data_IF_546223652803
#
_entry.id   IF_546223652803
#
_cell.length_a   1.000
_cell.length_b   1.000
_cell.length_c   1.000
_cell.angle_alpha   90.00
_cell.angle_beta   90.00
_cell.angle_gamma   90.00
#
_symmetry.space_group_name_H-M   'P 1'
#
loop_
_entity.id
_entity.type
_entity.pdbx_description
1 polymer ?
#
# COMPACT_ATOMS: atom_id res chain seq x y z
N UNK A 1 1.60 -16.76 1.30
CA UNK A 1 0.41 -16.85 0.38
C UNK A 1 -0.80 -17.38 1.51
N UNK A 2 -1.90 -16.51 1.50
CA UNK A 2 -3.71 -16.91 2.52
C UNK A 2 -4.56 -17.24 1.82
N UNK A 3 -5.32 -18.26 1.74
CA UNK A 3 -6.33 -18.41 0.82
C UNK A 3 -7.69 -17.26 1.49
N UNK A 4 -7.42 -17.03 2.88
CA UNK A 4 -8.28 -16.49 3.59
C UNK A 4 -8.14 -15.08 2.94
N UNK A 5 -7.37 -14.56 2.77
CA UNK A 5 -6.82 -13.05 2.45
C UNK A 5 -7.50 -12.83 1.43
N UNK A 6 -7.17 -13.97 0.16
CA UNK A 6 -8.11 -13.98 -0.92
C UNK A 6 -9.28 -13.85 -1.40
N UNK A 7 -9.89 -14.95 -0.31
CA UNK A 7 -11.37 -14.78 -0.28
C UNK A 7 -12.15 -13.74 0.65
N UNK A 8 -11.47 -12.88 1.56
CA UNK A 8 -11.79 -11.90 1.85
C UNK A 8 -11.82 -10.75 0.57
N UNK A 9 -10.40 -10.57 0.08
CA UNK A 9 -10.39 -9.89 -1.03
C UNK A 9 -11.81 -9.56 -2.07
N UNK A 10 -11.97 -10.86 -2.45
CA UNK A 10 -13.22 -11.05 -3.12
C UNK A 10 -14.25 -10.58 -3.29
N UNK A 11 -14.41 -10.75 -1.62
CA UNK A 11 -16.07 -10.24 -1.26
C UNK A 11 -15.98 -8.49 -1.07
N UNK A 12 -15.02 -7.89 -1.23
CA UNK A 12 -15.02 -6.48 -0.87
C UNK A 12 -14.86 -5.65 -2.22
N UNK A 13 -16.29 -4.63 -2.17
CA UNK A 13 -16.02 -3.91 -2.92
C UNK A 13 -15.32 -2.50 -3.26
N UNK A 14 -13.74 -2.48 -4.34
CA UNK A 14 -13.05 -2.05 -4.51
C UNK A 14 -13.16 -0.79 -5.29
N UNK A 15 -14.24 -1.00 -6.04
CA UNK A 15 -14.79 0.02 -6.48
C UNK A 15 -14.55 0.29 -8.40
N UNK A 16 -13.28 -0.06 -8.49
CA UNK A 16 -13.31 -0.90 -10.15
C UNK A 16 -12.91 -2.24 -10.41
N UNK A 17 -12.76 -2.45 -11.15
CA UNK A 17 -12.25 -3.84 -11.47
C UNK A 17 -10.68 -3.80 -11.48
N UNK A 18 -10.09 -3.43 -11.90
CA UNK A 18 -8.47 -2.76 -11.93
C UNK A 18 -8.25 -2.62 -10.43
N UNK A 19 -8.76 -1.53 -9.67
CA UNK A 19 -8.51 -1.93 -8.25
C UNK A 19 -8.74 -2.65 -7.56
N UNK A 20 -9.94 -3.94 -7.82
CA UNK A 20 -10.33 -5.10 -7.45
C UNK A 20 -9.21 -6.06 -7.49
N UNK A 21 -8.45 -6.29 -8.89
CA UNK A 21 -7.43 -7.10 -9.18
C UNK A 21 -6.11 -6.80 -8.41
N UNK A 22 -5.88 -5.31 -8.18
CA UNK A 22 -4.65 -5.10 -7.73
C UNK A 22 -4.98 -5.57 -5.76
N UNK A 23 -5.86 -5.43 -5.57
CA UNK A 23 -5.86 -6.28 -3.91
C UNK A 23 -6.03 -7.48 -4.06
N UNK A 24 -7.04 -8.08 -5.11
CA UNK A 24 -6.56 -9.86 -5.04
C UNK A 24 -5.10 -9.59 -5.14
N UNK A 25 -4.48 -9.51 -6.09
CA UNK A 25 -2.61 -9.57 -5.84
C UNK A 25 -2.21 -9.26 -4.72
N UNK A 26 -2.49 -8.62 -4.58
CA UNK A 26 -1.68 -7.95 -3.00
C UNK A 26 -1.99 -9.67 -2.04
N UNK A 27 -3.53 -9.73 -1.88
CA UNK A 27 -3.96 -10.62 -0.79
C UNK A 27 -3.49 -12.17 -1.35
N UNK A 28 -3.03 -12.70 -2.45
CA UNK A 28 -2.50 -13.25 -3.18
C UNK A 28 -0.96 -13.32 -2.81
N UNK A 29 -0.24 -12.93 -2.38
CA UNK A 29 1.00 -12.56 -2.22
C UNK A 29 0.88 -12.39 -0.11
N UNK A 30 -0.25 -11.97 0.00
CA UNK A 30 -0.40 -12.26 1.61
C UNK A 30 0.03 -13.15 1.87
N UNK A 31 0.56 -12.98 3.46
CA UNK A 31 1.03 -14.40 4.68
C UNK A 31 -0.30 -14.10 5.57
N UNK A 32 -0.39 -15.35 6.45
CA UNK A 32 -2.36 -14.80 7.05
C UNK A 32 -2.68 -13.87 8.26
N UNK A 33 -1.08 -13.24 8.23
CA UNK A 33 -1.66 -11.58 9.02
C UNK A 33 -1.66 -10.21 8.14
N UNK A 34 -2.20 -10.84 6.91
CA UNK A 34 -2.16 -9.92 6.06
C UNK A 34 -1.06 -9.36 4.99
N UNK A 35 0.33 -9.43 5.56
CA UNK A 35 1.34 -8.93 5.12
C UNK A 35 1.96 -9.41 3.54
N UNK A 36 2.54 -8.34 2.46
CA UNK A 36 3.11 -8.98 1.65
C UNK A 36 4.06 -7.74 1.61
N UNK A 37 4.59 -8.00 0.32
CA UNK A 37 5.70 -6.95 -0.20
C UNK A 37 6.22 -7.60 -1.81
N UNK A 38 5.11 -7.18 -2.53
CA UNK A 38 5.31 -7.00 -4.34
C UNK A 38 6.14 -5.78 -4.78
N UNK A 39 7.08 -5.66 -5.78
CA UNK A 39 7.09 -4.55 -5.92
C UNK A 39 6.19 -4.10 -6.88
N UNK A 40 5.92 -3.11 -7.38
CA UNK A 40 5.16 -2.32 -8.01
C UNK A 40 5.11 -2.65 -9.30
N UNK A 41 6.04 -3.02 -9.84
CA UNK A 41 6.38 -3.80 -11.46
C UNK A 41 5.84 -5.12 -12.13
N UNK A 42 6.10 -6.42 -10.35
CA UNK A 42 5.31 -7.06 -10.67
C UNK A 42 3.79 -7.22 -10.32
N UNK A 43 3.36 -5.86 -9.54
CA UNK A 43 1.69 -5.61 -9.46
C UNK A 43 1.09 -5.15 -10.63
N UNK A 44 2.06 -4.48 -11.63
CA UNK A 44 1.63 -4.33 -12.78
C UNK A 44 1.95 -5.05 -13.39
N UNK A 45 2.97 -5.64 -14.01
CA UNK A 45 2.62 -7.20 -14.88
C UNK A 45 1.28 -8.01 -14.48
N UNK A 46 1.15 -8.72 -13.69
CA UNK A 46 -0.06 -9.48 -13.05
C UNK A 46 -1.05 -8.57 -13.74
N UNK A 47 -1.43 -7.07 -12.81
CA UNK A 47 -2.51 -6.88 -13.43
C UNK A 47 -2.92 -6.35 -14.60
N UNK A 48 -1.81 -6.34 -15.20
CA UNK A 48 -1.84 -5.84 -16.95
C UNK A 48 -1.97 -4.23 -16.93
N UNK A 49 -1.02 -3.65 -16.11
CA UNK A 49 -1.13 -1.90 -16.18
C UNK A 49 0.16 -1.36 -16.09
N UNK A 50 0.62 -0.03 -16.54
CA UNK A 50 1.51 0.79 -15.91
C UNK A 50 1.83 0.79 -14.58
N UNK A 51 3.32 0.89 -14.21
CA UNK A 51 3.80 0.75 -13.33
C UNK A 51 2.81 2.11 -12.83
N UNK A 52 2.78 3.48 -13.14
CA UNK A 52 2.38 4.43 -12.85
C UNK A 52 0.78 3.89 -12.64
N UNK A 53 -0.14 3.25 -13.19
CA UNK A 53 -1.75 3.11 -12.40
C UNK A 53 -1.58 1.91 -11.50
N UNK A 54 -0.48 0.98 -11.21
CA UNK A 54 -0.23 0.66 -10.15
C UNK A 54 -0.49 0.78 -8.99
N UNK A 55 0.77 1.90 -8.97
CA UNK A 55 0.77 2.92 -7.83
C UNK A 55 -0.63 3.53 -7.41
N UNK A 56 -1.33 4.36 -8.57
CA UNK A 56 -2.71 5.15 -8.40
C UNK A 56 -3.80 3.68 -7.93
N UNK A 57 -3.63 2.74 -8.16
CA UNK A 57 -4.76 1.43 -7.62
C UNK A 57 -4.60 1.41 -6.05
N UNK A 58 -2.49 1.56 -5.91
CA UNK A 58 -2.70 0.86 -4.48
C UNK A 58 -2.87 2.49 -3.55
N UNK A 59 -2.82 3.46 -4.03
CA UNK A 59 -3.22 4.91 -3.41
C UNK A 59 -4.76 5.00 -3.22
N UNK A 60 -5.76 4.39 -3.99
CA UNK A 60 -7.46 4.52 -4.10
C UNK A 60 -7.34 3.10 -2.57
N UNK A 61 -6.94 2.22 -2.91
CA UNK A 61 -7.01 0.80 -1.95
C UNK A 61 -6.73 1.86 -0.51
N UNK A 62 -5.57 2.39 -0.62
CA UNK A 62 -4.65 2.85 1.04
C UNK A 62 -6.05 4.01 1.61
N UNK A 63 -6.39 4.78 0.22
CA UNK A 63 -7.44 5.64 0.58
C UNK A 63 -9.15 5.49 1.30
N UNK A 64 -9.33 4.40 1.07
CA UNK A 64 -10.29 3.42 1.47
C UNK A 64 -10.37 2.62 2.73
N UNK A 65 -8.85 2.57 3.12
CA UNK A 65 -8.63 1.78 4.30
C UNK A 65 -8.44 0.08 4.59
N UNK A 66 -8.73 -0.09 3.23
CA UNK A 66 -8.11 -1.42 2.85
C UNK A 66 -7.12 -1.94 2.89
N UNK A 67 -5.89 -1.14 2.36
CA UNK A 67 -4.42 -1.42 2.51
C UNK A 67 -4.13 -0.39 3.05
N UNK A 68 -3.06 -0.54 3.71
CA UNK A 68 -2.01 0.61 4.40
C UNK A 68 -0.65 -0.15 3.84
N UNK A 69 -0.13 0.87 3.53
CA UNK A 69 1.14 0.76 2.94
C UNK A 69 2.65 1.68 3.79
N UNK A 70 3.76 0.79 3.90
CA UNK A 70 4.82 1.11 4.55
C UNK A 70 5.64 1.15 3.73
N UNK A 71 7.11 2.26 3.41
CA UNK A 71 8.09 1.83 2.68
C UNK A 71 9.06 1.36 4.48
N UNK A 72 9.90 0.02 3.40
CA UNK A 72 10.98 -0.46 4.00
C UNK A 72 12.02 -0.21 3.62
N UNK A 73 13.24 0.06 4.56
CA UNK A 73 14.84 0.26 3.56
C UNK A 73 15.19 -1.29 3.88
N UNK A 74 15.79 -1.38 2.13
CA UNK A 74 16.54 -2.72 2.49
C UNK A 74 17.74 -2.43 2.67
N UNK A 75 18.36 -3.45 3.02
CA UNK A 75 19.72 -3.23 3.12
C UNK A 75 20.72 -3.16 2.10
N UNK A 76 20.58 -3.27 0.93
CA UNK A 76 21.63 -2.52 -0.12
C UNK A 76 21.11 -1.29 -0.42
N UNK A 77 20.23 -0.35 0.39
CA UNK A 77 19.87 0.98 0.19
C UNK A 77 18.76 1.05 -1.35
N UNK A 78 17.97 0.46 -1.10
CA UNK A 78 17.16 -0.28 -1.87
C UNK A 78 15.47 0.08 -1.16
N UNK A 79 14.65 1.31 -1.53
CA UNK A 79 13.47 1.01 -0.70
C UNK A 79 12.07 -0.21 -1.57
N UNK A 80 11.42 -0.85 -0.43
CA UNK A 80 10.49 -1.95 -0.95
C UNK A 80 9.70 -1.17 0.05
N UNK A 81 8.08 -1.39 -1.07
CA UNK A 81 7.05 -1.32 0.29
C UNK A 81 6.38 -2.36 0.80
N UNK A 82 5.88 -2.43 2.07
CA UNK A 82 5.45 -3.53 2.59
C UNK A 82 3.86 -3.35 2.67
N UNK A 83 3.41 -3.86 2.11
CA UNK A 83 1.37 -3.92 2.13
C UNK A 83 0.88 -4.85 3.42
N UNK A 84 -0.34 -4.23 4.21
CA UNK A 84 -0.84 -4.85 4.67
C UNK A 84 -2.23 -4.59 4.95
N UNK A 85 -2.93 -5.57 4.71
CA UNK A 85 -4.55 -6.06 4.23
C UNK A 85 -5.16 -6.24 5.20
N UNK A 86 -6.18 -5.05 5.37
CA UNK A 86 -7.37 -4.56 6.74
C UNK A 86 -8.67 -5.32 6.16
N UNK A 87 -8.47 -6.34 5.83
CA UNK A 87 -9.60 -6.92 4.86
C UNK A 87 -10.74 -8.66 6.06
N UNK A 88 -10.61 -7.37 7.15
CA UNK A 88 -10.79 -9.03 8.37
C UNK A 88 -11.46 -7.86 9.58
N UNK A 89 -12.62 -6.91 9.46
CA UNK A 89 -13.21 -6.94 10.47
C UNK A 89 -12.29 -5.94 11.82
N UNK A 90 -11.10 -6.23 11.70
CA UNK A 90 -10.81 -5.07 12.89
C UNK A 90 -10.14 -3.77 11.87
N UNK A 91 -11.13 -2.63 12.56
CA UNK A 91 -10.66 -1.77 12.31
C UNK A 91 -9.45 -0.93 12.43
N UNK A 92 -8.10 -1.35 12.12
CA UNK A 92 -6.86 -0.71 12.23
C UNK A 92 -7.36 0.10 10.90
N UNK A 93 -7.92 1.50 11.72
CA UNK A 93 -7.78 2.61 10.95
C UNK A 93 -6.41 3.59 10.72
N UNK A 94 -5.88 4.18 9.72
CA UNK A 94 -4.56 4.50 9.74
C UNK A 94 -4.84 5.77 10.50
N UNK A 95 -3.67 5.64 11.85
CA UNK A 95 -2.69 6.72 12.32
C UNK A 95 -2.81 8.06 10.96
N UNK A 96 -2.86 9.35 10.91
CA UNK A 96 -2.45 10.22 10.24
C UNK A 96 -0.96 10.23 10.29
N UNK A 97 -0.24 9.55 9.06
CA UNK A 97 1.18 10.20 9.60
C UNK A 97 1.52 11.52 9.00
N UNK A 98 1.70 12.36 10.02
CA UNK A 98 1.89 13.81 10.16
C UNK A 98 3.18 13.87 10.00
N UNK A 99 3.78 14.04 8.39
CA UNK A 99 5.19 14.13 7.89
C UNK A 99 4.45 15.73 7.46
N UNK A 100 4.13 16.91 8.90
CA UNK A 100 4.31 18.09 8.43
C UNK A 100 5.55 18.30 8.75
N UNK A 101 6.39 18.86 8.31
CA UNK A 101 8.26 19.53 7.98
C UNK A 101 7.33 21.29 8.27
N UNK A 102 7.44 22.31 9.27
CA UNK A 102 7.38 23.34 8.83
C UNK A 102 8.70 23.89 8.79
N UNK A 103 8.68 25.15 7.64
CA UNK A 103 9.51 25.80 7.59
C UNK A 103 11.11 26.06 7.79
N UNK A 104 11.89 26.81 6.78
CA UNK A 104 13.15 26.57 6.97
C UNK A 104 13.63 28.61 7.65
N UNK A 105 14.64 28.69 8.39
CA UNK A 105 15.16 29.64 9.39
C UNK A 105 16.25 30.35 8.10
N UNK A 106 15.87 31.43 7.63
CA UNK A 106 17.07 31.99 6.70
C UNK A 106 17.63 32.74 8.57
N UNK A 107 18.80 32.55 8.96
CA UNK A 107 19.44 33.42 9.56
C UNK A 107 20.59 34.48 8.98
N UNK A 108 19.73 35.66 9.64
CA UNK A 108 20.54 37.01 9.41
C UNK A 108 21.22 36.65 10.73
N UNK A 109 22.77 37.08 10.50
CA UNK A 109 23.36 37.70 11.88
C UNK A 109 23.49 38.81 12.37
N UNK A 110 23.76 39.25 13.22
CA UNK A 110 23.41 40.48 13.96
C UNK A 110 24.77 41.07 14.63
N UNK A 111 24.58 42.48 15.41
CA UNK A 111 24.78 43.75 14.96
C UNK A 111 25.91 44.24 14.26
#
# INVERSE_FOLDING_TARGET
MSIKMMFSAMQVKAGSPTTKMVLIKLADNANDKGECWPSYDNIAEVCEISRRSAINHIDKLVKKGLVRKEERKGPKGNSSNVYYLTLGGEKSAPLPSENNSPDGEKSAPPP
#
